data_IF_337649132351
#
_entry.id   IF_337649132351
#
_cell.length_a   1.000
_cell.length_b   1.000
_cell.length_c   1.000
_cell.angle_alpha   90.00
_cell.angle_beta   90.00
_cell.angle_gamma   90.00
#
_symmetry.space_group_name_H-M   'P 1'
#
loop_
_entity.id
_entity.type
_entity.pdbx_description
1 polymer ?
2 polymer ?
3 water ?
#
# COMPACT_ATOMS: atom_id res chain seq x y z
N UNK A 1 4.31 17.94 0.00
CA UNK A 1 4.61 16.52 0.33
C UNK A 1 4.43 15.65 -0.91
N UNK A 2 5.29 14.65 -1.06
CA UNK A 2 5.23 13.75 -2.21
C UNK A 2 4.17 12.67 -2.03
N UNK A 3 3.62 12.57 -0.82
CA UNK A 3 2.60 11.57 -0.53
C UNK A 3 1.27 11.82 -1.24
N UNK A 4 0.57 10.73 -1.53
CA UNK A 4 -0.72 10.79 -2.21
C UNK A 4 -1.70 9.88 -1.49
N UNK A 5 -2.87 10.41 -1.13
CA UNK A 5 -3.86 9.60 -0.44
C UNK A 5 -4.89 9.04 -1.41
N UNK A 6 -5.04 7.72 -1.40
CA UNK A 6 -5.99 7.05 -2.28
C UNK A 6 -7.11 6.39 -1.50
N UNK A 7 -8.34 6.62 -1.94
CA UNK A 7 -9.51 6.03 -1.30
C UNK A 7 -10.11 4.97 -2.22
N UNK A 8 -10.25 3.76 -1.70
CA UNK A 8 -10.82 2.67 -2.48
C UNK A 8 -12.23 2.38 -1.98
N UNK A 9 -13.21 2.77 -2.77
CA UNK A 9 -14.61 2.56 -2.42
C UNK A 9 -15.05 1.19 -2.92
N UNK A 10 -14.96 0.17 -2.06
CA UNK A 10 -15.35 -1.18 -2.45
C UNK A 10 -16.82 -1.46 -2.17
N UNK A 11 -17.41 -2.36 -2.96
CA UNK A 11 -18.81 -2.73 -2.80
C UNK A 11 -18.95 -4.21 -2.48
N UNK A 12 -18.24 -5.05 -3.24
CA UNK A 12 -18.30 -6.48 -3.01
C UNK A 12 -17.55 -6.89 -1.76
N UNK A 13 -18.26 -7.51 -0.82
CA UNK A 13 -17.66 -7.95 0.43
C UNK A 13 -16.61 -9.04 0.24
N UNK A 14 -16.76 -9.82 -0.83
CA UNK A 14 -15.82 -10.91 -1.10
C UNK A 14 -14.75 -10.47 -2.10
N UNK A 15 -15.10 -9.53 -2.97
CA UNK A 15 -14.17 -9.02 -3.96
C UNK A 15 -13.06 -8.27 -3.22
N UNK A 16 -11.79 -8.54 -3.58
CA UNK A 16 -10.64 -7.89 -2.94
C UNK A 16 -10.43 -6.46 -3.45
N UNK A 17 -9.59 -5.71 -2.74
CA UNK A 17 -9.27 -4.33 -3.11
C UNK A 17 -8.63 -4.33 -4.50
N UNK A 18 -7.99 -5.43 -4.86
CA UNK A 18 -7.39 -5.53 -6.18
C UNK A 18 -5.89 -5.34 -6.29
N UNK A 19 -5.15 -5.50 -5.20
CA UNK A 19 -3.71 -5.35 -5.29
C UNK A 19 -2.94 -6.25 -4.33
N UNK A 20 -1.66 -6.42 -4.61
CA UNK A 20 -0.79 -7.26 -3.79
C UNK A 20 0.28 -6.38 -3.16
N UNK A 21 0.72 -6.73 -1.96
CA UNK A 21 1.78 -5.96 -1.31
C UNK A 21 2.94 -6.88 -0.99
N UNK A 22 4.13 -6.30 -0.88
CA UNK A 22 5.33 -7.07 -0.56
C UNK A 22 6.23 -6.23 0.35
N UNK A 23 7.27 -6.87 0.87
CA UNK A 23 8.24 -6.20 1.71
C UNK A 23 9.22 -5.55 0.75
N UNK A 24 9.80 -4.43 1.16
CA UNK A 24 10.76 -3.75 0.32
C UNK A 24 11.69 -2.89 1.15
N UNK A 25 12.40 -1.99 0.49
CA UNK A 25 13.33 -1.10 1.17
C UNK A 25 13.09 0.30 0.63
N UNK A 26 13.23 1.31 1.48
CA UNK A 26 13.04 2.69 1.05
C UNK A 26 14.19 3.55 1.56
N UNK A 27 14.82 4.30 0.66
CA UNK A 27 15.94 5.16 1.02
C UNK A 27 15.44 6.57 1.33
N UNK A 28 14.75 6.71 2.46
CA UNK A 28 14.21 8.00 2.86
C UNK A 28 15.28 8.92 3.43
N UNK A 29 15.01 10.22 3.38
CA UNK A 29 15.94 11.23 3.88
C UNK A 29 15.94 11.29 5.40
N UNK A 30 17.04 11.78 5.96
CA UNK A 30 17.18 11.89 7.41
C UNK A 30 18.07 13.09 7.73
N UNK A 31 18.63 13.10 8.94
CA UNK A 31 19.50 14.20 9.36
C UNK A 31 20.90 14.03 8.77
N UNK A 32 21.52 12.89 9.03
CA UNK A 32 22.86 12.60 8.53
C UNK A 32 22.83 12.40 7.01
N UNK A 33 21.62 12.28 6.47
CA UNK A 33 21.47 12.08 5.04
C UNK A 33 20.57 10.90 4.73
N UNK A 34 20.51 10.51 3.46
CA UNK A 34 19.68 9.39 3.03
C UNK A 34 20.02 8.11 3.79
N UNK A 35 18.99 7.38 4.22
CA UNK A 35 19.18 6.15 4.98
C UNK A 35 18.15 5.09 4.58
N UNK A 36 18.58 3.83 4.53
CA UNK A 36 17.68 2.73 4.17
C UNK A 36 16.84 2.29 5.35
N UNK A 37 15.58 1.97 5.07
CA UNK A 37 14.66 1.52 6.10
C UNK A 37 13.67 0.53 5.48
N UNK A 38 13.16 -0.42 6.28
CA UNK A 38 12.21 -1.41 5.75
C UNK A 38 10.94 -0.67 5.28
N UNK A 39 10.16 -1.31 4.41
CA UNK A 39 8.95 -0.68 3.91
C UNK A 39 7.99 -1.64 3.21
N UNK A 40 6.78 -1.17 2.95
CA UNK A 40 5.76 -1.98 2.28
C UNK A 40 5.50 -1.37 0.90
N UNK A 41 5.47 -2.21 -0.13
CA UNK A 41 5.25 -1.74 -1.50
C UNK A 41 4.20 -2.56 -2.23
N UNK A 42 3.60 -1.95 -3.23
CA UNK A 42 2.62 -2.65 -4.05
C UNK A 42 3.42 -3.41 -5.11
N UNK A 43 3.25 -4.72 -5.14
CA UNK A 43 3.97 -5.56 -6.09
C UNK A 43 3.23 -5.64 -7.41
N UNK A 44 1.91 -5.79 -7.35
CA UNK A 44 1.10 -5.85 -8.57
C UNK A 44 -0.39 -5.64 -8.37
N UNK A 45 -1.07 -5.38 -9.48
CA UNK A 45 -2.51 -5.11 -9.49
C UNK A 45 -3.28 -6.26 -10.13
N UNK A 46 -4.45 -6.55 -9.58
CA UNK A 46 -5.29 -7.61 -10.13
C UNK A 46 -5.96 -7.07 -11.39
N UNK A 47 -5.81 -7.77 -12.53
CA UNK A 47 -6.43 -7.30 -13.77
C UNK A 47 -7.95 -7.14 -13.61
N UNK A 48 -8.47 -5.99 -14.01
CA UNK A 48 -9.89 -5.74 -13.90
C UNK A 48 -10.36 -5.48 -12.48
N UNK A 49 -9.42 -5.44 -11.53
CA UNK A 49 -9.78 -5.21 -10.14
C UNK A 49 -10.02 -3.74 -9.80
N UNK A 50 -10.61 -3.50 -8.64
CA UNK A 50 -10.91 -2.14 -8.19
C UNK A 50 -9.70 -1.21 -8.21
N UNK A 51 -8.61 -1.61 -7.57
CA UNK A 51 -7.41 -0.77 -7.53
C UNK A 51 -6.98 -0.34 -8.93
N UNK A 52 -6.87 -1.29 -9.85
CA UNK A 52 -6.46 -0.97 -11.22
C UNK A 52 -7.44 -0.02 -11.89
N UNK A 53 -8.74 -0.23 -11.66
CA UNK A 53 -9.77 0.60 -12.28
C UNK A 53 -9.64 2.08 -11.93
N UNK A 54 -9.21 2.37 -10.71
CA UNK A 54 -9.06 3.75 -10.26
C UNK A 54 -7.92 4.46 -10.97
N UNK A 55 -6.86 3.73 -11.26
CA UNK A 55 -5.71 4.33 -11.93
C UNK A 55 -4.91 5.22 -11.00
N UNK A 56 -5.11 5.07 -9.69
CA UNK A 56 -4.38 5.89 -8.71
C UNK A 56 -3.24 5.12 -8.06
N UNK A 57 -3.30 3.79 -8.13
CA UNK A 57 -2.27 2.94 -7.55
C UNK A 57 -1.46 2.24 -8.63
N UNK A 58 -0.16 2.13 -8.42
CA UNK A 58 0.71 1.49 -9.39
C UNK A 58 1.79 0.65 -8.72
N UNK A 59 2.35 -0.28 -9.48
CA UNK A 59 3.41 -1.14 -8.98
C UNK A 59 4.58 -0.30 -8.48
N UNK A 60 5.19 -0.76 -7.39
CA UNK A 60 6.34 -0.10 -6.78
C UNK A 60 5.99 1.10 -5.92
N UNK A 61 4.71 1.46 -5.86
CA UNK A 61 4.29 2.56 -5.00
C UNK A 61 4.54 2.09 -3.56
N UNK A 62 4.92 3.00 -2.67
CA UNK A 62 5.20 2.61 -1.29
C UNK A 62 4.03 2.97 -0.38
N UNK A 63 3.57 1.99 0.38
CA UNK A 63 2.47 2.20 1.32
C UNK A 63 3.04 2.87 2.56
N UNK A 64 2.52 4.05 2.87
CA UNK A 64 3.01 4.79 4.03
C UNK A 64 2.10 4.60 5.24
N UNK A 65 0.80 4.64 5.01
CA UNK A 65 -0.15 4.46 6.10
C UNK A 65 -1.49 3.92 5.63
N UNK A 66 -2.18 3.28 6.57
CA UNK A 66 -3.48 2.69 6.31
C UNK A 66 -4.48 3.33 7.23
N UNK A 67 -5.41 4.08 6.64
CA UNK A 67 -6.43 4.78 7.39
C UNK A 67 -5.87 5.57 8.57
N UNK A 68 -4.83 6.34 8.29
CA UNK A 68 -4.23 7.20 9.29
C UNK A 68 -3.13 6.58 10.13
N UNK A 69 -2.96 5.26 10.05
CA UNK A 69 -1.98 4.55 10.85
C UNK A 69 -0.77 4.17 9.98
N UNK A 70 0.42 4.59 10.40
CA UNK A 70 1.64 4.29 9.66
C UNK A 70 1.97 2.81 9.73
N UNK A 71 2.50 2.27 8.63
CA UNK A 71 2.86 0.85 8.59
C UNK A 71 4.32 0.60 9.00
N UNK A 72 5.07 1.67 9.25
CA UNK A 72 6.47 1.54 9.64
C UNK A 72 6.65 0.63 10.86
N UNK A 73 7.59 -0.31 10.75
CA UNK A 73 7.85 -1.23 11.85
C UNK A 73 6.93 -2.43 11.91
N UNK A 74 6.01 -2.54 10.96
CA UNK A 74 5.07 -3.65 10.95
C UNK A 74 5.43 -4.73 9.92
N UNK A 75 4.95 -5.95 10.11
CA UNK A 75 5.25 -7.03 9.17
C UNK A 75 4.23 -7.03 8.03
N UNK A 76 4.55 -7.76 6.97
CA UNK A 76 3.66 -7.87 5.82
C UNK A 76 2.32 -8.43 6.30
N UNK A 77 2.37 -9.42 7.18
CA UNK A 77 1.16 -10.04 7.72
C UNK A 77 0.30 -9.03 8.49
N UNK A 78 0.92 -8.19 9.31
CA UNK A 78 0.17 -7.19 10.08
C UNK A 78 -0.48 -6.13 9.18
N UNK A 79 0.27 -5.64 8.20
CA UNK A 79 -0.27 -4.63 7.29
C UNK A 79 -1.42 -5.21 6.46
N UNK A 80 -1.28 -6.47 6.05
CA UNK A 80 -2.33 -7.12 5.27
C UNK A 80 -3.62 -7.12 6.11
N UNK A 81 -3.50 -7.49 7.39
CA UNK A 81 -4.67 -7.52 8.28
C UNK A 81 -5.29 -6.12 8.48
N UNK A 82 -4.44 -5.10 8.49
CA UNK A 82 -4.89 -3.72 8.65
C UNK A 82 -5.78 -3.28 7.50
N UNK A 83 -5.42 -3.71 6.30
CA UNK A 83 -6.17 -3.34 5.11
C UNK A 83 -7.49 -4.06 4.90
N UNK A 84 -7.51 -5.37 5.11
CA UNK A 84 -8.74 -6.13 4.92
C UNK A 84 -9.81 -5.69 5.92
N UNK A 85 -9.38 -5.10 7.03
CA UNK A 85 -10.29 -4.63 8.06
C UNK A 85 -11.03 -3.37 7.63
N UNK A 86 -10.41 -2.58 6.76
CA UNK A 86 -11.01 -1.34 6.27
C UNK A 86 -11.42 -1.46 4.80
N UNK A 87 -11.64 -2.69 4.35
CA UNK A 87 -12.03 -2.94 2.97
C UNK A 87 -13.22 -2.09 2.52
N UNK A 88 -14.25 -2.02 3.36
CA UNK A 88 -15.45 -1.24 3.05
C UNK A 88 -15.09 0.16 2.54
N UNK A 89 -14.31 0.89 3.34
CA UNK A 89 -13.87 2.23 2.98
C UNK A 89 -12.42 2.38 3.40
N UNK A 90 -11.52 1.91 2.55
CA UNK A 90 -10.09 1.98 2.81
C UNK A 90 -9.45 3.26 2.30
N UNK A 91 -8.57 3.83 3.11
CA UNK A 91 -7.86 5.04 2.73
C UNK A 91 -6.38 4.70 2.88
N UNK A 92 -5.64 4.73 1.77
CA UNK A 92 -4.23 4.41 1.84
C UNK A 92 -3.34 5.56 1.38
N UNK A 93 -2.31 5.83 2.17
CA UNK A 93 -1.37 6.89 1.85
C UNK A 93 -0.15 6.21 1.25
N UNK A 94 0.21 6.60 0.04
CA UNK A 94 1.34 6.00 -0.63
C UNK A 94 2.31 7.06 -1.13
N UNK A 95 3.47 6.60 -1.58
CA UNK A 95 4.49 7.47 -2.14
C UNK A 95 4.72 6.90 -3.53
N UNK A 96 4.20 7.58 -4.56
CA UNK A 96 4.33 7.15 -5.96
C UNK A 96 5.75 6.75 -6.32
N UNK A 97 5.88 5.68 -7.10
CA UNK A 97 7.18 5.19 -7.54
C UNK A 97 7.69 6.05 -8.69
N UNK A 98 6.79 6.37 -9.61
CA UNK A 98 7.13 7.19 -10.78
C UNK A 98 6.33 8.50 -10.70
C UNK B 1 10.11 -14.76 -4.56
N UNK B 2 9.57 -13.66 -5.07
CA UNK B 2 9.03 -12.61 -4.22
C UNK B 2 7.76 -13.08 -3.51
N UNK B 3 7.63 -12.73 -2.24
CA UNK B 3 6.46 -13.09 -1.46
C UNK B 3 5.51 -11.90 -1.46
N UNK B 4 4.30 -12.09 -1.98
CA UNK B 4 3.32 -11.01 -2.00
C UNK B 4 2.02 -11.46 -1.36
N UNK B 5 1.26 -10.49 -0.87
CA UNK B 5 0.00 -10.75 -0.19
C UNK B 5 -1.15 -9.96 -0.81
N UNK B 6 -2.21 -10.67 -1.20
CA UNK B 6 -3.37 -10.05 -1.84
C UNK B 6 -4.29 -9.37 -0.82
N UNK B 7 -4.79 -8.20 -1.19
CA UNK B 7 -5.72 -7.48 -0.34
C UNK B 7 -6.87 -7.04 -1.26
#
# INVERSE_FOLDING_TARGET
ETHRRVRLLKHGSDKPLGFYIRDGTSVRVTASGLEKQPGIFISRLVPGGLAESTGLLAVNDEVIEVNGIEVAGKTLDQVTDMMVANSSNLIITVKPAN
XVKESLV
#
